data_IF_164027505994
#
_entry.id   IF_164027505994
#
_cell.length_a   1.000
_cell.length_b   1.000
_cell.length_c   1.000
_cell.angle_alpha   90.00
_cell.angle_beta   90.00
_cell.angle_gamma   90.00
#
_symmetry.space_group_name_H-M   'P 1'
#
loop_
_entity.id
_entity.type
_entity.pdbx_description
1 polymer ?
#
# COMPACT_ATOMS: atom_id res chain seq x y z
N UNK A 1 -16.50 10.22 -16.03
CA UNK A 1 -17.22 12.02 -15.29
C UNK A 1 -16.77 11.14 -13.72
N UNK A 2 -16.30 11.82 -12.49
CA UNK A 2 -15.49 11.14 -11.76
C UNK A 2 -16.65 11.58 -10.75
N UNK A 3 -17.56 10.78 -10.73
CA UNK A 3 -18.95 11.70 -9.69
C UNK A 3 -17.75 11.49 -7.91
N UNK A 4 -17.85 13.28 -7.58
CA UNK A 4 -17.27 12.63 -5.89
C UNK A 4 -18.75 12.51 -5.27
N UNK A 5 -18.36 11.61 -4.21
CA UNK A 5 -19.46 11.34 -3.08
C UNK A 5 -20.39 12.84 -3.08
N UNK A 6 -21.67 12.54 -2.44
CA UNK A 6 -22.29 13.25 -1.97
C UNK A 6 -22.34 13.85 -0.48
N UNK A 7 -22.09 14.60 0.09
CA UNK A 7 -22.28 14.53 1.50
C UNK A 7 -23.15 13.66 1.90
N UNK A 8 -24.75 13.48 1.30
CA UNK A 8 -25.68 13.09 1.89
C UNK A 8 -25.35 11.48 1.70
N UNK A 9 -24.71 11.38 0.56
CA UNK A 9 -24.16 9.16 0.89
C UNK A 9 -22.87 9.75 2.07
N UNK A 10 -22.25 10.58 2.08
CA UNK A 10 -21.38 10.07 3.26
C UNK A 10 -22.07 10.08 4.65
N UNK A 11 -22.79 10.87 5.12
CA UNK A 11 -23.80 10.80 6.16
C UNK A 11 -24.49 9.51 6.46
N UNK A 12 -24.94 8.77 5.10
CA UNK A 12 -25.86 7.53 5.38
C UNK A 12 -24.84 6.46 5.46
N UNK A 13 -23.34 6.37 4.59
CA UNK A 13 -22.80 5.12 5.21
C UNK A 13 -21.97 5.58 6.53
N UNK A 14 -22.02 6.70 7.09
CA UNK A 14 -21.15 6.89 8.50
C UNK A 14 -22.78 6.52 9.62
N UNK A 15 -24.15 6.43 9.53
CA UNK A 15 -24.90 5.91 9.86
C UNK A 15 -25.16 4.82 9.53
N UNK A 16 -24.85 4.08 8.48
CA UNK A 16 -24.91 2.80 8.52
C UNK A 16 -23.43 1.81 8.96
N UNK A 17 -22.75 2.64 9.10
CA UNK A 17 -21.60 2.13 10.40
C UNK A 17 -21.79 2.25 11.57
N UNK A 18 -22.54 2.92 11.87
CA UNK A 18 -22.71 3.17 13.26
C UNK A 18 -23.96 2.09 13.83
N UNK A 19 -25.01 1.86 13.09
CA UNK A 19 -26.25 0.74 13.31
C UNK A 19 -25.78 -0.48 12.84
N UNK A 20 -24.55 -1.08 11.88
CA UNK A 20 -23.84 -2.38 12.11
C UNK A 20 -22.82 -2.56 13.34
N UNK A 21 -22.08 -1.38 14.02
CA UNK A 21 -21.58 -1.49 14.90
C UNK A 21 -22.45 -1.56 16.19
N UNK A 22 -23.84 -1.06 16.61
CA UNK A 22 -24.83 -1.00 17.12
C UNK A 22 -25.35 -2.83 17.14
N UNK A 23 -25.47 -3.44 16.27
CA UNK A 23 -25.68 -4.88 15.97
C UNK A 23 -24.69 -5.73 16.98
N UNK A 24 -23.35 -5.39 16.55
CA UNK A 24 -22.42 -5.79 17.31
C UNK A 24 -22.03 -5.52 18.65
N UNK A 25 -22.29 -4.75 18.69
CA UNK A 25 -21.84 -4.45 20.39
C UNK A 25 -23.29 -3.87 21.58
N UNK A 26 -24.42 -3.70 20.79
CA UNK A 26 -25.89 -3.43 21.20
C UNK A 26 -25.46 -2.42 22.17
N UNK A 27 -25.33 -1.59 21.80
CA UNK A 27 -24.77 -0.42 22.94
C UNK A 27 -25.82 0.77 22.11
N UNK A 28 -26.71 1.21 22.98
CA UNK A 28 -28.03 2.36 22.31
C UNK A 28 -27.36 3.67 22.41
N UNK A 29 -26.07 4.12 22.40
CA UNK A 29 -26.04 5.32 22.34
C UNK A 29 -25.42 5.34 20.51
N UNK A 30 -24.99 4.03 20.10
CA UNK A 30 -24.70 4.16 18.48
C UNK A 30 -25.93 4.33 17.94
N UNK A 31 -27.32 3.84 18.69
CA UNK A 31 -28.59 3.97 17.33
C UNK A 31 -28.86 5.49 17.70
N UNK A 32 -28.22 6.26 19.05
CA UNK A 32 -28.86 7.85 18.63
C UNK A 32 -27.75 8.17 17.70
N UNK A 33 -26.87 8.12 17.79
CA UNK A 33 -25.53 8.77 17.08
C UNK A 33 -26.08 8.32 15.54
N UNK A 34 -26.60 7.51 15.20
CA UNK A 34 -26.84 6.91 13.61
C UNK A 34 -28.02 7.81 13.20
N UNK A 35 -29.25 7.77 14.42
CA UNK A 35 -30.49 8.46 13.81
C UNK A 35 -29.93 10.09 13.54
N UNK A 36 -29.07 10.56 14.44
CA UNK A 36 -28.57 12.27 14.52
C UNK A 36 -27.58 12.52 13.41
N UNK A 37 -27.47 11.28 12.79
CA UNK A 37 -26.60 11.86 11.34
C UNK A 37 -27.49 12.09 10.35
N UNK A 38 -28.15 10.68 10.51
CA UNK A 38 -29.56 10.84 9.21
C UNK A 38 -29.83 11.94 9.13
N UNK A 39 -30.96 12.53 10.23
CA UNK A 39 -31.28 14.03 10.59
C UNK A 39 -30.73 14.98 10.14
N UNK A 40 -29.09 15.02 10.88
CA UNK A 40 -28.49 16.55 10.00
C UNK A 40 -28.19 16.31 8.51
N UNK A 41 -27.80 15.29 8.33
CA UNK A 41 -27.49 14.74 6.84
C UNK A 41 -28.79 15.69 5.85
N UNK A 42 -29.91 14.99 6.21
CA UNK A 42 -30.89 15.89 5.86
C UNK A 42 -31.24 17.73 5.61
N UNK A 43 -31.23 17.81 7.00
CA UNK A 43 -31.85 19.36 7.93
C UNK A 43 -30.84 20.01 7.57
N UNK A 44 -29.76 19.75 8.05
CA UNK A 44 -28.66 20.49 7.89
C UNK A 44 -27.05 20.42 7.10
N UNK A 45 -27.35 21.17 5.96
CA UNK A 45 -26.62 21.03 4.62
C UNK A 45 -24.98 21.38 4.73
N UNK A 46 -25.12 22.71 5.87
CA UNK A 46 -23.71 23.37 6.23
C UNK A 46 -22.96 22.36 7.23
N UNK A 47 -23.31 21.82 8.46
CA UNK A 47 -22.75 20.64 9.09
C UNK A 47 -22.17 19.45 8.33
N UNK A 48 -23.41 18.88 7.46
CA UNK A 48 -23.49 17.69 6.18
C UNK A 48 -21.78 17.46 5.90
N UNK A 49 -22.02 19.25 5.10
CA UNK A 49 -20.70 19.82 4.48
C UNK A 49 -19.20 19.51 5.21
N UNK A 50 -19.11 20.10 6.04
CA UNK A 50 -18.00 20.06 6.93
C UNK A 50 -17.79 18.60 7.34
N UNK A 51 -18.68 17.72 8.08
CA UNK A 51 -18.13 16.67 8.28
C UNK A 51 -17.94 15.67 7.64
N UNK A 52 -18.05 16.19 6.14
CA UNK A 52 -18.01 15.33 4.55
C UNK A 52 -16.68 15.24 4.43
N UNK A 53 -16.06 16.71 4.18
CA UNK A 53 -14.91 17.19 4.15
C UNK A 53 -13.91 17.05 4.80
N UNK A 54 -14.25 16.49 6.37
CA UNK A 54 -13.15 15.81 7.20
C UNK A 54 -12.89 14.61 7.06
N UNK A 55 -14.26 14.04 6.72
CA UNK A 55 -14.39 12.83 5.88
C UNK A 55 -13.41 12.34 4.98
N UNK A 56 -13.41 12.87 4.35
CA UNK A 56 -12.73 12.79 3.19
C UNK A 56 -11.33 13.73 3.17
N UNK A 57 -10.61 14.28 3.61
CA UNK A 57 -9.61 14.37 4.18
C UNK A 57 -8.83 13.21 4.93
N UNK A 58 -9.78 12.32 6.00
CA UNK A 58 -9.08 11.73 6.03
C UNK A 58 -8.75 10.25 5.05
N UNK A 59 -9.94 9.95 4.33
CA UNK A 59 -9.41 8.93 3.33
C UNK A 59 -8.77 8.97 2.26
N UNK A 60 -8.27 10.63 2.33
CA UNK A 60 -6.99 11.19 1.17
C UNK A 60 -6.24 10.65 1.66
N UNK A 61 -5.93 11.18 2.90
CA UNK A 61 -4.70 10.53 3.98
C UNK A 61 -4.45 9.01 4.05
N UNK A 62 -5.59 8.57 4.46
CA UNK A 62 -5.59 6.74 4.28
C UNK A 62 -5.13 6.35 2.87
N UNK A 63 -5.60 7.36 1.83
CA UNK A 63 -5.38 6.33 0.61
C UNK A 63 -3.71 6.85 -0.09
N UNK A 64 -3.08 7.63 0.61
CA UNK A 64 -1.81 8.02 0.41
C UNK A 64 -0.71 7.00 1.37
N UNK A 65 -1.52 6.82 2.57
CA UNK A 65 -0.70 6.41 3.28
C UNK A 65 -0.24 4.38 2.94
N UNK A 66 -1.66 4.03 2.44
CA UNK A 66 -1.93 2.61 1.94
C UNK A 66 -1.25 2.04 1.19
N UNK A 67 -0.69 2.86 0.10
CA UNK A 67 0.12 2.30 -1.23
C UNK A 67 1.77 2.53 -0.18
N UNK A 68 2.23 2.70 0.60
CA UNK A 68 3.29 2.54 1.14
C UNK A 68 3.07 1.30 2.09
N UNK A 69 2.20 0.78 2.84
CA UNK A 69 2.14 -0.02 3.71
C UNK A 69 1.95 -0.77 2.28
N UNK A 70 1.17 -1.58 1.87
CA UNK A 70 1.17 -2.50 0.49
C UNK A 70 2.16 -2.61 0.17
N UNK A 71 3.07 -1.82 -0.42
CA UNK A 71 4.27 -2.01 -0.38
C UNK A 71 5.66 -2.46 0.21
N UNK A 72 5.20 -1.88 1.47
CA UNK A 72 6.16 -2.62 2.85
C UNK A 72 5.69 -3.84 3.08
N UNK A 73 4.33 -4.52 3.46
CA UNK A 73 3.87 -5.96 3.41
C UNK A 73 4.53 -6.82 2.13
N UNK A 74 4.22 -6.38 0.92
CA UNK A 74 4.93 -7.16 0.05
C UNK A 74 6.21 -7.49 -0.24
N UNK A 75 7.01 -5.84 0.35
CA UNK A 75 8.66 -6.33 0.84
C UNK A 75 8.45 -7.34 2.21
N UNK A 76 8.23 -7.25 2.75
CA UNK A 76 8.64 -8.07 4.04
C UNK A 76 8.48 -9.32 4.17
N UNK A 77 6.53 -9.52 3.79
CA UNK A 77 6.18 -10.85 3.54
C UNK A 77 6.73 -11.38 2.45
N UNK A 78 6.81 -11.06 1.49
CA UNK A 78 7.06 -11.88 0.05
C UNK A 78 8.89 -11.87 -0.53
N UNK A 79 9.31 -10.59 -0.39
CA UNK A 79 10.66 -10.16 -0.82
C UNK A 79 11.74 -10.73 -0.29
N UNK A 80 11.58 -10.49 1.35
CA UNK A 80 12.33 -10.41 2.36
C UNK A 80 12.68 -12.15 2.75
N UNK A 81 11.77 -13.06 2.95
CA UNK A 81 11.95 -14.21 3.34
C UNK A 81 12.52 -14.63 1.64
N UNK A 82 11.53 -14.19 0.68
CA UNK A 82 12.18 -15.13 -0.66
C UNK A 82 13.81 -14.94 -1.00
N UNK A 83 14.51 -13.83 -0.77
CA UNK A 83 16.07 -13.09 -0.22
C UNK A 83 16.66 -14.11 0.74
N UNK A 84 15.91 -13.72 2.03
CA UNK A 84 16.81 -15.29 2.96
C UNK A 84 17.09 -16.83 2.32
N UNK A 85 15.51 -17.09 1.84
CA UNK A 85 15.97 -18.62 1.11
C UNK A 85 16.72 -18.24 -0.57
N UNK A 86 17.07 -17.84 -1.17
CA UNK A 86 18.28 -17.42 -2.32
C UNK A 86 19.77 -17.26 -1.15
N UNK A 87 19.55 -16.44 -0.20
CA UNK A 87 20.73 -16.28 0.20
C UNK A 87 21.61 -17.66 1.21
N UNK A 88 20.35 -18.31 1.49
CA UNK A 88 20.19 -20.30 1.98
C UNK A 88 20.78 -21.04 1.02
N UNK A 89 20.51 -21.02 -0.14
CA UNK A 89 20.23 -22.41 -1.43
C UNK A 89 21.11 -21.65 -2.18
N UNK A 90 22.07 -20.21 -2.64
CA UNK A 90 22.75 -20.15 -3.48
C UNK A 90 23.94 -19.96 -2.98
N UNK A 91 24.95 -20.55 -3.43
CA UNK A 91 26.05 -20.41 -3.36
C UNK A 91 26.93 -19.57 -4.27
N UNK A 92 28.14 -18.59 -3.38
CA UNK A 92 28.14 -17.33 -3.98
C UNK A 92 28.95 -17.29 -5.24
N UNK A 93 27.44 -16.69 -6.23
CA UNK A 93 27.78 -16.68 -7.87
C UNK A 93 28.48 -15.77 -8.40
N UNK A 94 28.49 -14.35 -7.47
CA UNK A 94 29.21 -13.36 -7.66
C UNK A 94 30.14 -12.75 -7.12
N UNK A 95 31.43 -14.81 -6.44
CA UNK A 95 32.65 -14.52 -5.90
C UNK A 95 32.49 -12.84 -4.76
N UNK A 96 31.60 -12.77 -4.21
CA UNK A 96 31.75 -11.46 -3.31
C UNK A 96 32.44 -12.16 -2.14
N UNK A 97 32.36 -12.88 -1.47
CA UNK A 97 33.14 -14.18 -0.26
C UNK A 97 34.69 -13.59 -0.81
N UNK A 98 35.45 -12.92 0.03
CA UNK A 98 36.72 -13.02 0.15
C UNK A 98 38.04 -14.13 -0.93
N UNK A 99 37.85 -14.35 -1.57
CA UNK A 99 38.60 -15.88 -2.29
C UNK A 99 40.12 -15.71 -1.61
N UNK A 100 40.97 -16.54 -1.42
CA UNK A 100 42.20 -16.54 -1.13
C UNK A 100 42.76 -16.15 -2.35
N UNK A 101 42.31 -15.65 -3.74
CA UNK A 101 43.44 -15.11 -4.93
C UNK A 101 43.70 -13.61 -4.69
N UNK A 102 44.83 -13.42 -5.03
CA UNK A 102 45.03 -11.72 -5.05
C UNK A 102 43.97 -10.98 -6.21
N UNK A 103 43.15 -11.11 -6.70
CA UNK A 103 42.58 -10.79 -7.83
C UNK A 103 41.55 -11.39 -7.90
N UNK A 104 40.07 -10.88 -8.08
CA UNK A 104 38.51 -11.32 -8.73
C UNK A 104 38.86 -11.33 -10.16
N UNK A 105 39.81 -10.62 -10.87
CA UNK A 105 39.65 -11.01 -12.29
C UNK A 105 40.08 -12.18 -12.57
N UNK A 106 38.71 -12.66 -13.84
CA UNK A 106 39.40 -14.22 -14.19
C UNK A 106 39.63 -14.06 -15.43
N UNK A 107 40.62 -14.62 -15.98
CA UNK A 107 41.42 -14.82 -16.83
C UNK A 107 40.57 -15.19 -18.82
N UNK A 108 39.77 -14.47 -19.49
CA UNK A 108 39.01 -14.69 -20.32
C UNK A 108 40.27 -15.03 -21.61
N UNK A 109 40.62 -16.50 -22.03
CA UNK A 109 41.11 -17.10 -23.16
C UNK A 109 40.56 -16.94 -23.95
N UNK A 110 40.01 -15.75 -24.68
CA UNK A 110 39.00 -15.69 -26.06
C UNK A 110 40.11 -15.28 -27.22
N UNK A 111 39.75 -15.77 -28.18
CA UNK A 111 40.81 -15.25 -29.32
C UNK A 111 39.47 -14.49 -29.99
N UNK A 112 39.99 -13.10 -30.46
CA UNK A 112 38.96 -12.02 -30.80
C UNK A 112 39.17 -12.52 -32.08
N UNK A 113 38.26 -12.63 -33.25
CA UNK A 113 37.37 -12.91 -34.01
C UNK A 113 36.86 -11.53 -34.85
N UNK A 114 37.32 -10.70 -36.13
CA UNK A 114 36.99 -9.80 -36.71
C UNK A 114 35.30 -9.82 -36.39
N UNK A 115 34.45 -10.99 -36.08
CA UNK A 115 32.93 -10.53 -36.09
C UNK A 115 32.93 -9.90 -34.44
N UNK A 116 33.32 -9.95 -33.46
CA UNK A 116 33.78 -9.36 -32.17
C UNK A 116 33.83 -7.75 -32.08
N UNK A 117 34.38 -7.04 -33.12
CA UNK A 117 34.96 -6.03 -33.47
C UNK A 117 33.55 -4.83 -33.74
N UNK A 118 32.66 -5.69 -34.83
CA UNK A 118 31.33 -5.38 -35.06
C UNK A 118 30.56 -4.88 -34.48
N UNK A 119 30.17 -5.14 -33.19
CA UNK A 119 29.64 -4.68 -31.74
C UNK A 119 30.23 -4.55 -30.61
N UNK A 120 31.04 -3.01 -30.79
CA UNK A 120 31.59 -2.72 -29.97
C UNK A 120 31.06 -2.23 -28.20
N UNK A 121 30.03 -2.24 -28.37
CA UNK A 121 29.02 -1.63 -27.07
C UNK A 121 28.13 -2.73 -27.01
#
# INVERSE_FOLDING_TARGET
MNKQPQPIETMAVLALAALVLYLLFNQIYLLYAGVLLLLTGIFLKPVSELIHRGWMFLAHVLGKVNGIIFLGILFFVILTPLSWLFRLFNKDHLNLKKNTTNSYFTPRNHTFTAKDLEKMW
#
